data_IF_131724642832
#
_entry.id   IF_131724642832
#
_cell.length_a   1.000
_cell.length_b   1.000
_cell.length_c   1.000
_cell.angle_alpha   90.00
_cell.angle_beta   90.00
_cell.angle_gamma   90.00
#
_symmetry.space_group_name_H-M   'P 1'
#
loop_
_entity.id
_entity.type
_entity.pdbx_description
1 polymer ?
#
# COMPACT_ATOMS: atom_id res chain seq x y z
N UNK A 1 -22.26 15.27 -9.32
CA UNK A 1 -21.50 14.97 -8.60
C UNK A 1 -20.97 14.36 -8.71
N UNK A 2 -20.59 13.80 -8.39
CA UNK A 2 -20.74 13.28 -8.96
C UNK A 2 -20.14 12.08 -8.15
N UNK A 3 -20.21 12.05 -7.74
CA UNK A 3 -19.97 11.03 -6.75
C UNK A 3 -20.32 11.64 -5.51
N UNK A 4 -20.40 11.33 -6.16
CA UNK A 4 -21.13 11.71 -4.75
C UNK A 4 -21.90 11.80 -4.39
N UNK A 5 -22.36 11.23 -4.39
CA UNK A 5 -23.72 10.83 -3.54
C UNK A 5 -22.56 10.65 -2.30
N UNK A 6 -21.64 9.81 -2.54
CA UNK A 6 -21.23 9.84 -1.32
C UNK A 6 -21.24 10.70 -0.28
N UNK A 7 -20.69 11.65 -0.74
CA UNK A 7 -20.54 12.46 -0.26
C UNK A 7 -21.32 13.33 0.73
N UNK A 8 -22.45 13.58 0.01
CA UNK A 8 -22.69 14.05 0.63
C UNK A 8 -22.73 14.00 1.73
N UNK A 9 -23.50 13.28 2.33
CA UNK A 9 -23.01 12.84 3.23
C UNK A 9 -22.62 12.90 4.54
N UNK A 10 -22.18 13.55 4.50
CA UNK A 10 -21.38 13.54 5.52
C UNK A 10 -20.21 13.23 6.13
N UNK A 11 -20.10 12.89 5.40
CA UNK A 11 -18.42 12.51 5.77
C UNK A 11 -17.76 13.48 7.01
N UNK A 12 -17.71 13.68 7.64
CA UNK A 12 -17.12 14.63 8.51
C UNK A 12 -15.92 13.70 9.02
N UNK A 13 -14.67 14.17 8.95
CA UNK A 13 -13.86 13.87 9.48
C UNK A 13 -13.06 14.80 10.35
N UNK A 14 -12.95 14.56 11.84
CA UNK A 14 -12.49 15.13 12.82
C UNK A 14 -11.02 15.61 12.42
N UNK A 15 -10.73 16.66 13.18
CA UNK A 15 -8.82 17.05 13.14
C UNK A 15 -8.00 15.66 13.00
N UNK A 16 -8.38 14.62 14.72
CA UNK A 16 -7.98 13.54 14.45
C UNK A 16 -7.60 12.36 13.97
N UNK A 17 -9.01 12.35 13.21
CA UNK A 17 -8.95 11.22 12.24
C UNK A 17 -8.23 11.66 11.19
N UNK A 18 -8.33 13.22 10.76
CA UNK A 18 -7.24 13.53 9.62
C UNK A 18 -5.98 13.22 9.62
N UNK A 19 -5.24 13.58 11.16
CA UNK A 19 -3.68 13.65 11.34
C UNK A 19 -3.52 11.93 11.84
N UNK A 20 -4.31 10.84 11.80
CA UNK A 20 -4.17 9.69 12.04
C UNK A 20 -4.13 8.86 10.51
N UNK A 21 -4.92 9.33 9.87
CA UNK A 21 -4.59 9.33 8.02
C UNK A 21 -3.64 9.68 7.52
N UNK A 22 -3.38 10.44 7.65
CA UNK A 22 -1.88 11.17 7.04
C UNK A 22 -1.03 10.43 7.64
N UNK A 23 -0.99 9.87 9.03
CA UNK A 23 0.19 9.14 9.42
C UNK A 23 0.52 8.09 8.82
N UNK A 24 -0.77 7.19 8.83
CA UNK A 24 -0.91 6.00 8.13
C UNK A 24 -0.49 6.11 6.83
N UNK A 25 -0.97 7.08 5.74
CA UNK A 25 -0.46 7.21 4.68
C UNK A 25 1.06 7.61 4.56
N UNK A 26 1.64 8.17 5.57
CA UNK A 26 3.11 7.96 5.48
C UNK A 26 3.67 7.07 5.62
N UNK A 27 3.32 6.03 6.72
CA UNK A 27 4.09 4.77 7.10
C UNK A 27 3.77 3.67 5.90
N UNK A 28 2.29 4.01 5.15
CA UNK A 28 2.41 3.04 4.34
C UNK A 28 3.20 3.18 3.00
N UNK A 29 3.59 5.01 2.93
CA UNK A 29 4.39 4.64 1.28
C UNK A 29 5.73 4.43 1.90
N UNK A 30 6.19 4.90 3.21
CA UNK A 30 7.92 4.50 3.71
C UNK A 30 7.75 2.71 3.43
N UNK A 31 6.87 2.53 3.72
CA UNK A 31 6.89 0.69 3.77
C UNK A 31 7.11 0.19 2.28
N UNK A 32 5.97 1.03 1.54
CA UNK A 32 6.22 0.61 0.09
C UNK A 32 7.55 0.99 -1.03
N UNK A 33 7.94 1.74 -0.21
CA UNK A 33 9.26 2.56 -0.43
C UNK A 33 10.63 1.60 -0.22
N UNK A 34 10.55 1.13 1.02
CA UNK A 34 11.27 -0.25 1.52
C UNK A 34 11.06 -1.07 0.48
N UNK A 35 9.95 -1.52 0.34
CA UNK A 35 9.93 -2.58 -0.54
C UNK A 35 11.17 -2.05 -2.05
N UNK A 36 10.01 -1.68 -2.69
CA UNK A 36 10.56 -0.80 -4.00
C UNK A 36 12.17 -1.16 -3.80
N UNK A 37 12.66 -0.20 -2.83
CA UNK A 37 14.79 0.01 -2.95
C UNK A 37 14.61 -1.77 -2.48
N UNK A 38 14.15 -2.73 -2.22
CA UNK A 38 15.13 -3.97 -1.73
C UNK A 38 15.13 -4.98 -3.23
N UNK A 39 13.49 -4.41 -4.44
CA UNK A 39 13.90 -5.08 -5.35
C UNK A 39 15.17 -4.34 -6.43
N UNK A 40 15.08 -3.12 -6.29
CA UNK A 40 16.24 -2.21 -6.66
C UNK A 40 17.69 -2.97 -6.51
N UNK A 41 17.57 -2.75 -4.88
CA UNK A 41 18.62 -3.29 -4.93
C UNK A 41 19.64 -4.71 -5.17
N UNK A 42 17.99 -5.47 -5.15
CA UNK A 42 18.19 -7.17 -5.59
C UNK A 42 18.72 -7.38 -6.84
N UNK A 43 18.30 -6.24 -7.62
CA UNK A 43 18.51 -6.33 -9.09
C UNK A 43 19.49 -5.17 -9.45
N UNK A 44 20.52 -4.56 -8.71
CA UNK A 44 21.81 -4.14 -8.75
C UNK A 44 22.51 -5.28 -8.55
N UNK A 45 22.09 -5.58 -7.53
CA UNK A 45 23.25 -7.02 -7.16
C UNK A 45 23.05 -8.41 -8.16
N UNK A 46 22.46 -8.40 -9.02
CA UNK A 46 22.31 -9.42 -9.75
C UNK A 46 23.06 -9.27 -11.28
N UNK A 47 23.02 -7.82 -11.08
CA UNK A 47 24.09 -7.32 -12.25
C UNK A 47 25.19 -7.38 -12.19
N UNK A 48 25.76 -7.38 -10.82
CA UNK A 48 27.28 -7.13 -10.53
C UNK A 48 27.84 -8.75 -10.15
N UNK A 49 26.48 -9.46 -9.88
CA UNK A 49 26.79 -10.93 -9.16
C UNK A 49 25.66 -11.79 -9.95
N UNK A 50 26.09 -12.03 -11.36
CA UNK A 50 25.13 -13.13 -11.54
C UNK A 50 24.64 -14.17 -11.14
N UNK A 51 25.77 -14.91 -10.53
CA UNK A 51 25.59 -16.10 -10.22
C UNK A 51 24.68 -15.90 -8.93
N UNK A 52 24.11 -14.83 -8.50
CA UNK A 52 23.03 -14.75 -7.48
C UNK A 52 21.64 -14.76 -7.93
N UNK A 53 21.43 -14.40 -8.68
CA UNK A 53 20.16 -14.51 -9.62
C UNK A 53 19.64 -14.98 -8.95
N UNK A 54 19.23 -16.58 -8.76
CA UNK A 54 18.26 -17.04 -8.35
C UNK A 54 18.17 -17.12 -7.15
N UNK A 55 18.73 -16.76 -6.18
CA UNK A 55 18.71 -16.38 -4.76
C UNK A 55 18.09 -14.92 -4.61
N UNK A 56 18.33 -13.90 -5.50
CA UNK A 56 17.50 -12.74 -5.74
C UNK A 56 16.28 -12.55 -6.20
N UNK A 57 15.84 -13.24 -6.99
CA UNK A 57 14.32 -13.51 -7.68
C UNK A 57 14.00 -13.87 -6.33
N UNK A 58 14.28 -14.55 -5.68
CA UNK A 58 12.94 -15.38 -5.05
C UNK A 58 13.12 -13.94 -3.84
N UNK A 59 13.83 -13.42 -3.45
CA UNK A 59 13.65 -12.24 -2.89
C UNK A 59 12.98 -11.15 -3.24
N UNK A 60 12.83 -10.77 -4.75
CA UNK A 60 12.14 -9.96 -5.55
C UNK A 60 10.98 -10.41 -5.44
N UNK A 61 10.89 -11.58 -5.91
CA UNK A 61 8.71 -11.89 -5.94
C UNK A 61 8.25 -11.67 -4.92
N UNK A 62 8.71 -11.32 -3.40
CA UNK A 62 7.66 -12.16 -2.13
C UNK A 62 7.40 -10.01 -2.15
N UNK A 63 8.27 -9.14 -2.58
CA UNK A 63 8.27 -7.93 -2.33
C UNK A 63 6.66 -7.13 -2.90
N UNK A 64 6.56 -7.38 -3.88
CA UNK A 64 5.20 -7.22 -4.70
C UNK A 64 3.84 -7.27 -3.43
N UNK A 65 4.03 -8.48 -3.12
CA UNK A 65 3.33 -8.91 -2.18
C UNK A 65 3.32 -8.23 -0.89
N UNK A 66 4.23 -7.90 -0.62
CA UNK A 66 4.35 -7.08 0.89
C UNK A 66 3.43 -5.56 0.37
N UNK A 67 4.45 -4.98 -0.77
CA UNK A 67 3.90 -3.92 -1.34
C UNK A 67 1.97 -3.75 -1.24
N UNK A 68 1.55 -5.00 -1.65
CA UNK A 68 -0.02 -5.31 -1.88
C UNK A 68 -0.48 -4.98 -0.73
N UNK A 69 0.18 -5.65 0.64
CA UNK A 69 -0.54 -5.95 1.97
C UNK A 69 -0.25 -4.48 2.07
N UNK A 70 0.56 -3.66 2.33
CA UNK A 70 0.52 -2.37 2.50
C UNK A 70 -0.87 -1.50 2.21
N UNK A 71 -0.60 -1.39 1.09
CA UNK A 71 -1.67 -0.95 0.35
C UNK A 71 -2.81 -1.18 1.03
N UNK A 72 -3.36 -2.62 0.82
CA UNK A 72 -4.46 -3.10 1.48
C UNK A 72 -4.88 -2.50 2.59
N UNK A 73 -3.74 -2.78 3.51
CA UNK A 73 -3.96 -2.43 5.02
C UNK A 73 -4.18 -0.44 5.25
N UNK A 74 -3.76 -0.02 4.21
CA UNK A 74 -3.91 1.36 4.01
C UNK A 74 -5.48 1.42 4.08
N UNK A 75 -5.48 1.07 2.76
CA UNK A 75 -7.37 1.26 2.42
C UNK A 75 -8.44 0.62 3.41
N UNK A 76 -8.39 -0.24 3.75
CA UNK A 76 -8.98 -0.93 4.88
C UNK A 76 -9.33 0.20 6.58
N UNK A 77 -7.70 0.86 6.55
CA UNK A 77 -8.25 1.59 7.47
C UNK A 77 -8.92 3.02 6.89
N UNK A 78 -8.72 3.38 5.60
CA UNK A 78 -9.60 4.66 5.13
C UNK A 78 -11.13 4.21 4.98
N UNK A 79 -11.48 3.09 4.26
CA UNK A 79 -12.88 2.78 4.94
C UNK A 79 -13.28 2.31 6.15
N UNK A 80 -12.72 2.02 6.94
CA UNK A 80 -12.89 1.68 8.16
C UNK A 80 -13.28 3.35 9.01
N UNK A 81 -12.78 4.03 8.54
CA UNK A 81 -12.52 5.77 9.41
C UNK A 81 -13.32 6.82 8.17
N UNK A 82 -13.51 6.12 7.03
CA UNK A 82 -14.81 6.96 6.10
C UNK A 82 -16.60 6.18 6.34
N UNK A 83 -16.13 4.67 6.88
CA UNK A 83 -17.19 4.19 6.58
C UNK A 83 -17.87 3.71 6.04
N UNK A 84 -17.07 3.92 4.97
CA UNK A 84 -17.24 2.93 3.39
C UNK A 84 -17.35 1.91 3.98
N UNK A 85 -17.91 1.16 2.88
CA UNK A 85 -17.37 -0.42 2.50
C UNK A 85 -17.05 -0.47 1.11
N UNK A 86 -15.90 -1.01 0.69
CA UNK A 86 -15.77 -1.51 -0.28
C UNK A 86 -16.06 -2.88 -0.51
N UNK A 87 -16.79 -3.63 -0.76
CA UNK A 87 -16.47 -4.54 -1.04
C UNK A 87 -15.76 -5.19 -2.22
N UNK A 88 -15.90 -4.96 -3.09
CA UNK A 88 -15.04 -5.84 -3.73
C UNK A 88 -13.78 -5.67 -3.97
N UNK A 89 -12.81 -5.20 -3.73
CA UNK A 89 -11.73 -5.47 -4.16
C UNK A 89 -11.60 -6.78 -3.52
N UNK A 90 -11.20 -6.29 -3.20
CA UNK A 90 -10.42 -7.47 -2.52
C UNK A 90 -10.75 -8.44 -3.00
N UNK A 91 -11.56 -8.98 -3.60
CA UNK A 91 -11.51 -10.16 -3.62
C UNK A 91 -10.60 -9.91 -5.08
N UNK A 92 -10.97 -8.91 -5.43
CA UNK A 92 -10.44 -9.30 -6.59
C UNK A 92 -9.00 -9.72 -6.74
N UNK A 93 -8.42 -9.62 -6.08
CA UNK A 93 -7.27 -9.90 -6.65
C UNK A 93 -7.22 -10.65 -6.76
#
# INVERSE_FOLDING_TARGET
MPFMGVTDSSIALTPEQIADLAKRLSHMRHDVNNHLSLIVAACELIKRKPELANRMVENIVQQPEKICANIRTFSDSIEVILGIKCNSPSQVS
#
